data_IF_496545958228
#
_entry.id   IF_496545958228
#
_cell.length_a   1.000
_cell.length_b   1.000
_cell.length_c   1.000
_cell.angle_alpha   90.00
_cell.angle_beta   90.00
_cell.angle_gamma   90.00
#
_symmetry.space_group_name_H-M   'P 1'
#
loop_
_entity.id
_entity.type
_entity.pdbx_description
1 polymer ?
#
# COMPACT_ATOMS: atom_id res chain seq x y z
N UNK A 1 -6.08 -36.68 -22.13
CA UNK A 1 -6.95 -35.61 -22.23
C UNK A 1 -6.00 -34.96 -21.22
N UNK A 2 -5.30 -33.68 -22.17
CA UNK A 2 -4.41 -32.67 -21.54
C UNK A 2 -4.80 -31.90 -20.68
N UNK A 3 -5.23 -31.11 -19.83
CA UNK A 3 -5.27 -30.53 -18.97
C UNK A 3 -4.71 -28.79 -19.11
N UNK A 4 -4.69 -28.28 -20.34
CA UNK A 4 -4.49 -26.91 -20.47
C UNK A 4 -4.42 -25.98 -19.06
N UNK A 5 -3.28 -25.84 -17.79
CA UNK A 5 -3.79 -24.58 -17.16
C UNK A 5 -3.53 -23.41 -17.50
N UNK A 6 -4.62 -22.35 -17.84
CA UNK A 6 -4.91 -21.43 -18.03
C UNK A 6 -3.96 -20.60 -17.07
N UNK A 7 -3.13 -19.95 -17.48
CA UNK A 7 -1.93 -18.83 -16.29
C UNK A 7 -2.94 -17.62 -16.78
N UNK A 8 -4.04 -17.07 -16.16
CA UNK A 8 -4.46 -15.90 -15.93
C UNK A 8 -3.39 -14.91 -15.81
N UNK A 9 -2.43 -14.20 -16.55
CA UNK A 9 -1.99 -13.17 -16.33
C UNK A 9 -2.72 -12.05 -15.79
N UNK A 10 -2.36 -11.92 -14.18
CA UNK A 10 -3.09 -10.50 -13.64
C UNK A 10 -2.65 -9.60 -14.15
N UNK A 11 -3.19 -8.25 -15.25
CA UNK A 11 -2.94 -7.51 -15.72
C UNK A 11 -2.77 -6.31 -14.12
N UNK A 12 -1.41 -5.93 -14.05
CA UNK A 12 -1.48 -5.05 -12.86
C UNK A 12 -2.01 -3.83 -13.65
N UNK A 13 -3.04 -3.41 -13.52
CA UNK A 13 -3.99 -1.73 -14.09
C UNK A 13 -3.07 -0.86 -13.32
N UNK A 14 -2.24 -1.02 -12.20
CA UNK A 14 -1.88 0.61 -11.12
C UNK A 14 -0.39 1.20 -11.91
N UNK A 15 -0.61 2.48 -11.98
CA UNK A 15 0.46 3.29 -12.45
C UNK A 15 1.68 3.23 -11.53
N UNK A 16 1.28 3.03 -10.22
CA UNK A 16 2.48 2.69 -9.09
C UNK A 16 2.39 1.85 -7.92
N UNK A 17 3.53 1.48 -7.62
CA UNK A 17 3.88 0.33 -6.27
C UNK A 17 2.77 1.25 -5.07
N UNK A 18 2.02 0.05 -4.14
CA UNK A 18 2.38 0.62 -2.91
C UNK A 18 3.04 -0.50 -2.26
N UNK A 19 3.40 -0.06 -0.89
CA UNK A 19 4.23 -0.35 -0.03
C UNK A 19 3.16 -0.74 1.25
N UNK A 20 3.51 -2.06 1.84
CA UNK A 20 2.96 -2.21 3.15
C UNK A 20 3.71 -1.57 4.01
N UNK A 21 3.06 -0.55 5.28
CA UNK A 21 3.90 0.06 6.56
C UNK A 21 4.85 -1.15 7.20
N UNK A 22 6.09 -0.88 7.50
CA UNK A 22 6.70 -1.99 8.20
C UNK A 22 6.87 -1.17 9.28
N UNK A 23 6.00 0.12 10.16
CA UNK A 23 6.07 0.31 11.47
C UNK A 23 3.72 0.59 11.04
N UNK A 24 3.69 0.81 12.21
CA UNK A 24 2.28 1.03 12.38
C UNK A 24 1.87 2.77 12.08
N UNK A 25 1.88 2.89 10.49
CA UNK A 25 1.46 4.56 10.24
C UNK A 25 0.02 4.43 9.95
N UNK A 26 -0.46 5.63 10.86
CA UNK A 26 -1.99 6.07 11.22
C UNK A 26 -2.61 7.25 10.22
N UNK A 27 -3.70 7.01 9.79
CA UNK A 27 -4.15 8.54 9.29
C UNK A 27 -5.37 9.33 10.14
N UNK A 28 -5.66 10.09 10.09
CA UNK A 28 -6.87 11.01 10.71
C UNK A 28 -7.14 11.95 10.00
N UNK A 29 -8.48 11.63 9.47
CA UNK A 29 -9.41 12.30 8.52
C UNK A 29 -10.48 12.83 9.30
N UNK A 30 -11.75 11.96 9.09
CA UNK A 30 -12.72 11.82 9.91
C UNK A 30 -12.93 11.19 10.96
N UNK A 31 -12.01 10.04 11.21
CA UNK A 31 -11.70 9.62 12.16
C UNK A 31 -10.50 8.51 12.26
N UNK A 32 -9.77 8.34 13.09
CA UNK A 32 -8.46 7.46 13.47
C UNK A 32 -8.33 6.70 12.59
N UNK A 33 -7.21 6.25 11.84
CA UNK A 33 -7.23 5.12 10.79
C UNK A 33 -5.79 4.32 11.13
N UNK A 34 -6.20 2.85 10.59
CA UNK A 34 -4.52 2.56 10.52
C UNK A 34 -4.30 2.19 8.78
N UNK A 35 -3.38 3.09 8.76
CA UNK A 35 -2.90 2.30 6.70
C UNK A 35 -2.79 1.01 6.69
N UNK A 36 -3.30 0.26 5.60
CA UNK A 36 -2.88 -1.07 5.29
C UNK A 36 -1.85 -1.12 3.92
N UNK A 37 -1.83 0.20 3.36
CA UNK A 37 -0.88 0.20 2.12
C UNK A 37 -0.88 1.97 1.47
N UNK A 38 0.40 1.87 1.29
CA UNK A 38 0.61 3.56 0.46
C UNK A 38 1.30 3.64 -0.63
N UNK A 39 1.28 4.39 -1.25
CA UNK A 39 1.99 5.13 -2.29
C UNK A 39 1.80 5.92 -2.80
N UNK A 40 2.15 6.73 -4.06
CA UNK A 40 2.77 8.22 -4.70
C UNK A 40 0.96 8.08 -5.04
N UNK A 41 0.25 7.53 -5.15
CA UNK A 41 -1.13 7.82 -6.06
C UNK A 41 -2.11 7.76 -4.45
N UNK A 42 -1.78 7.45 -3.27
CA UNK A 42 -2.85 6.96 -2.31
C UNK A 42 -2.96 6.14 -1.61
N UNK A 43 -3.67 5.79 -0.66
CA UNK A 43 -3.39 4.85 0.44
C UNK A 43 -4.66 4.10 0.86
N UNK A 44 -4.62 3.24 1.40
CA UNK A 44 -5.60 2.78 1.99
C UNK A 44 -5.57 2.55 3.28
N UNK A 45 -6.70 2.70 4.59
CA UNK A 45 -6.83 2.32 5.69
C UNK A 45 -7.83 1.69 6.83
N UNK A 46 -7.93 1.03 7.66
CA UNK A 46 -8.91 0.88 8.54
C UNK A 46 -9.70 2.15 9.23
N UNK A 47 -10.73 1.57 9.70
CA UNK A 47 -11.28 2.61 10.70
C UNK A 47 -12.14 1.77 11.21
N UNK A 48 -12.76 2.50 12.57
CA UNK A 48 -14.16 1.76 13.00
C UNK A 48 -14.90 2.78 13.36
N UNK A 49 -16.30 2.84 12.44
CA UNK A 49 -17.26 3.77 12.87
C UNK A 49 -18.41 2.87 13.38
N UNK A 50 -19.26 3.39 14.13
CA UNK A 50 -20.58 2.62 14.70
C UNK A 50 -21.85 2.54 13.51
N UNK A 51 -22.28 1.00 14.02
CA UNK A 51 -23.19 0.79 13.13
C UNK A 51 -24.83 1.76 13.29
N UNK A 52 -25.33 1.90 12.00
CA UNK A 52 -26.00 2.89 11.78
C UNK A 52 -25.66 4.24 11.84
N UNK A 53 -24.72 4.68 11.79
CA UNK A 53 -23.88 6.20 12.46
C UNK A 53 -23.77 6.15 10.41
N UNK A 54 -24.24 7.98 10.13
CA UNK A 54 -24.06 8.42 8.76
C UNK A 54 -23.15 8.88 8.55
N UNK A 55 -21.73 8.43 7.76
CA UNK A 55 -20.68 9.04 7.43
C UNK A 55 -21.07 10.42 7.69
N UNK A 56 -20.33 11.44 8.74
CA UNK A 56 -20.37 13.28 8.21
C UNK A 56 -19.80 13.62 7.15
N UNK A 57 -19.70 14.46 6.54
CA UNK A 57 -19.41 15.13 5.76
C UNK A 57 -17.39 14.98 5.91
N UNK A 58 -16.90 14.86 4.74
CA UNK A 58 -15.36 13.99 5.19
C UNK A 58 -14.60 15.50 4.67
N UNK A 59 -13.72 15.31 5.65
CA UNK A 59 -12.48 16.67 5.48
C UNK A 59 -11.84 16.65 3.95
N UNK A 60 -11.54 17.53 2.97
CA UNK A 60 -11.14 17.56 2.16
C UNK A 60 -9.45 17.20 1.93
N UNK A 61 -9.06 17.29 3.07
CA UNK A 61 -7.67 17.21 3.69
C UNK A 61 -7.60 15.98 5.18
N UNK A 62 -6.42 15.25 5.32
CA UNK A 62 -5.73 14.84 6.36
C UNK A 62 -4.74 15.34 7.05
N UNK A 63 -4.37 13.66 8.14
CA UNK A 63 -2.54 13.94 8.36
C UNK A 63 -2.46 12.82 8.45
N UNK A 64 -1.00 12.01 8.01
CA UNK A 64 -0.80 10.76 7.69
C UNK A 64 0.24 11.13 8.82
N UNK A 65 0.49 9.96 9.84
CA UNK A 65 1.51 9.82 10.63
C UNK A 65 2.06 8.72 10.89
N UNK A 66 3.19 8.23 11.67
CA UNK A 66 4.21 7.33 11.86
C UNK A 66 3.96 6.89 13.85
N UNK A 67 4.24 5.56 14.24
CA UNK A 67 4.63 6.08 15.98
C UNK A 67 5.79 6.24 16.00
N UNK A 68 6.84 7.05 15.27
CA UNK A 68 7.86 7.70 15.31
C UNK A 68 8.07 8.70 15.00
N UNK A 69 6.55 9.51 15.60
CA UNK A 69 6.93 11.08 15.37
C UNK A 69 6.94 11.65 13.76
N UNK A 70 6.85 11.06 12.77
CA UNK A 70 7.21 11.76 11.15
C UNK A 70 5.38 11.92 10.86
N UNK A 71 5.33 12.82 10.24
CA UNK A 71 3.96 13.03 9.73
C UNK A 71 4.04 13.78 8.65
N UNK A 72 2.95 14.14 7.73
CA UNK A 72 2.28 15.11 6.59
C UNK A 72 1.17 15.43 7.17
N UNK A 73 0.86 16.72 6.99
CA UNK A 73 0.31 17.34 7.23
C UNK A 73 -1.02 17.97 6.36
N UNK A 74 -2.18 18.17 6.23
CA UNK A 74 -2.95 18.84 5.04
C UNK A 74 -2.93 18.04 3.62
N UNK A 75 -2.78 16.86 3.59
CA UNK A 75 -2.71 16.10 2.44
C UNK A 75 -4.02 15.95 1.65
N UNK A 76 -4.54 16.60 0.61
CA UNK A 76 -5.75 16.73 -0.06
C UNK A 76 -5.70 15.57 -0.99
N UNK A 77 -6.91 14.82 -0.39
CA UNK A 77 -7.39 13.56 -1.23
C UNK A 77 -8.73 13.45 -1.28
N UNK A 78 -9.25 12.11 -2.34
CA UNK A 78 -10.70 11.87 -2.79
C UNK A 78 -10.72 10.61 -2.58
N UNK A 79 -11.94 10.17 -2.02
CA UNK A 79 -12.23 9.02 -1.53
C UNK A 79 -12.45 7.96 -2.65
N UNK A 80 -12.02 6.80 -3.11
CA UNK A 80 -12.41 5.89 -4.08
C UNK A 80 -13.08 4.57 -3.83
N UNK A 81 -12.95 4.60 -2.71
CA UNK A 81 -14.07 3.54 -1.83
C UNK A 81 -14.39 3.50 -0.33
N UNK A 82 -15.20 3.10 0.11
CA UNK A 82 -15.55 2.40 1.56
C UNK A 82 -15.86 1.29 1.65
N UNK A 83 -15.43 0.41 2.09
CA UNK A 83 -16.09 -0.62 2.12
C UNK A 83 -15.97 -1.55 3.73
N UNK A 84 -16.75 -2.16 4.00
CA UNK A 84 -17.30 -2.73 5.19
C UNK A 84 -16.48 -4.31 5.24
N UNK A 85 -15.71 -3.90 5.92
CA UNK A 85 -14.47 -5.61 6.34
C UNK A 85 -15.21 -6.08 7.25
N UNK A 86 -15.47 -6.14 8.28
CA UNK A 86 -16.24 -6.68 9.29
C UNK A 86 -17.70 -6.27 9.84
N UNK A 87 -18.44 -6.85 9.34
CA UNK A 87 -20.09 -6.60 10.14
C UNK A 87 -19.55 -6.83 11.47
N UNK A 88 -20.53 -6.18 12.14
CA UNK A 88 -21.19 -5.97 13.71
C UNK A 88 -22.23 -6.23 13.95
N UNK A 89 -23.10 -6.64 14.89
CA UNK A 89 -24.14 -6.20 15.63
C UNK A 89 -24.21 -4.50 15.40
N UNK A 90 -25.81 -4.20 15.34
CA UNK A 90 -25.84 -2.69 15.58
C UNK A 90 -25.53 -1.50 16.83
N UNK A 91 -24.73 -2.72 17.80
CA UNK A 91 -24.34 -1.70 18.96
C UNK A 91 -22.84 -1.83 19.07
N UNK A 92 -22.55 -1.93 18.26
CA UNK A 92 -20.89 -2.73 18.02
C UNK A 92 -20.25 -1.79 16.80
N UNK A 93 -19.41 -1.10 17.01
CA UNK A 93 -18.66 -0.91 15.55
C UNK A 93 -18.13 -1.67 14.57
N UNK A 94 -18.41 -0.77 13.95
CA UNK A 94 -18.08 -1.95 12.25
C UNK A 94 -16.85 -1.83 11.57
N UNK A 95 -16.06 -2.43 11.51
CA UNK A 95 -14.29 -2.52 10.94
C UNK A 95 -14.63 -2.10 9.41
N UNK A 96 -14.30 -0.51 8.81
CA UNK A 96 -14.41 -0.48 7.40
C UNK A 96 -13.21 -0.22 6.93
N UNK A 97 -13.11 -0.49 5.51
CA UNK A 97 -11.66 0.01 4.92
C UNK A 97 -11.73 0.96 3.58
N UNK A 98 -11.18 2.10 4.12
CA UNK A 98 -11.14 3.23 2.94
C UNK A 98 -10.26 3.50 2.11
N UNK A 99 -10.42 3.50 0.82
CA UNK A 99 -9.26 3.81 -0.16
C UNK A 99 -9.80 5.16 -0.75
N UNK A 100 -8.09 5.95 -0.40
CA UNK A 100 -8.32 7.17 -1.18
C UNK A 100 -7.15 7.46 -2.43
N UNK A 101 -7.15 8.46 -2.85
CA UNK A 101 -6.48 8.72 -3.91
C UNK A 101 -6.04 10.24 -3.21
N UNK A 102 -4.41 10.37 -3.80
CA UNK A 102 -4.19 12.11 -3.47
C UNK A 102 -4.58 12.99 -4.44
N UNK A 103 -4.97 13.81 -4.67
CA UNK A 103 -6.06 14.75 -4.86
C UNK A 103 -4.43 15.79 -5.50
N UNK A 104 -4.51 16.90 -6.11
CA UNK A 104 -3.04 18.00 -6.27
C UNK A 104 -2.43 17.97 -5.25
N UNK A 105 -1.08 17.67 -5.31
CA UNK A 105 0.21 17.46 -4.03
C UNK A 105 0.57 18.36 -4.82
N UNK A 106 1.13 19.77 -4.08
CA UNK A 106 2.54 20.82 -4.46
C UNK A 106 3.20 19.91 -4.13
N UNK A 107 4.53 20.53 -4.62
CA UNK A 107 5.67 19.73 -4.89
C UNK A 107 6.63 19.84 -3.52
N UNK A 108 6.53 20.23 -2.46
CA UNK A 108 7.01 20.14 -0.98
C UNK A 108 5.54 18.76 -0.30
N UNK A 109 4.88 18.68 -0.64
CA UNK A 109 3.89 17.67 -0.41
C UNK A 109 4.15 16.34 -0.70
N UNK A 110 4.48 16.59 -2.09
CA UNK A 110 4.79 15.17 -2.64
C UNK A 110 6.12 15.08 -2.62
N UNK A 111 7.22 15.40 -2.59
CA UNK A 111 8.69 14.95 -1.80
C UNK A 111 8.65 14.79 -0.33
N UNK A 112 7.65 15.44 1.08
CA UNK A 112 7.53 14.85 1.71
C UNK A 112 6.71 13.24 1.97
N UNK A 113 6.17 13.20 0.65
CA UNK A 113 5.38 11.50 0.70
C UNK A 113 6.27 10.75 0.31
N UNK A 114 6.95 11.27 -0.90
CA UNK A 114 7.91 10.19 -1.52
C UNK A 114 9.23 9.97 0.23
N UNK A 115 9.58 10.94 0.69
CA UNK A 115 10.49 10.93 1.51
C UNK A 115 9.79 10.10 2.93
N UNK A 116 8.58 10.17 3.18
CA UNK A 116 8.00 9.75 4.51
C UNK A 116 7.90 7.50 3.81
N UNK A 117 7.50 7.66 2.54
CA UNK A 117 6.94 6.27 1.95
C UNK A 117 8.38 5.94 2.14
N UNK A 118 9.40 6.15 1.59
CA UNK A 118 11.13 5.51 1.78
C UNK A 118 11.25 5.38 2.67
N UNK A 119 10.87 6.15 4.10
CA UNK A 119 11.50 5.72 5.72
C UNK A 119 11.06 4.80 6.25
N UNK A 120 8.98 4.64 5.99
CA UNK A 120 8.39 3.39 6.29
C UNK A 120 7.99 2.34 5.49
N UNK A 121 8.47 2.12 4.24
CA UNK A 121 8.56 1.06 3.22
C UNK A 121 9.28 -0.13 3.99
N UNK A 122 8.68 -1.16 3.85
CA UNK A 122 9.48 -2.70 3.83
C UNK A 122 9.91 -2.85 2.51
N UNK A 123 10.82 -2.28 2.18
CA UNK A 123 12.09 -2.86 1.03
C UNK A 123 12.03 -4.48 0.66
N UNK A 124 11.29 -4.72 -0.39
CA UNK A 124 11.70 -6.71 0.10
C UNK A 124 13.23 -6.82 -0.19
N UNK A 125 14.44 -7.27 0.62
CA UNK A 125 15.48 -8.03 0.17
C UNK A 125 14.98 -8.65 -1.02
N UNK A 126 15.69 -8.21 -2.39
CA UNK A 126 15.80 -8.81 -3.71
C UNK A 126 16.97 -10.09 -2.97
N UNK A 127 16.49 -11.45 -2.88
CA UNK A 127 17.38 -12.60 -3.09
C UNK A 127 18.08 -12.71 -4.27
N UNK A 128 19.42 -12.29 -4.10
CA UNK A 128 20.62 -11.91 -5.22
C UNK A 128 21.27 -13.41 -4.67
N UNK A 129 20.80 -14.69 -5.48
CA UNK A 129 21.40 -15.82 -5.30
C UNK A 129 20.94 -16.69 -6.38
N UNK A 130 21.32 -16.90 -7.77
CA UNK A 130 21.82 -18.19 -8.11
C UNK A 130 22.35 -17.82 -9.73
N UNK A 131 23.60 -17.64 -9.33
CA UNK A 131 24.70 -18.34 -10.53
C UNK A 131 24.45 -18.18 -11.63
N UNK A 132 25.03 -17.19 -12.53
CA UNK A 132 25.65 -17.28 -13.57
C UNK A 132 26.56 -18.36 -13.96
N UNK A 133 26.22 -19.85 -14.24
CA UNK A 133 27.45 -20.70 -14.34
C UNK A 133 27.60 -21.00 -15.87
N UNK A 134 28.26 -19.41 -16.70
CA UNK A 134 28.90 -19.59 -17.97
C UNK A 134 30.09 -20.44 -17.74
N UNK A 135 29.50 -22.01 -17.93
CA UNK A 135 30.63 -22.58 -18.20
C UNK A 135 31.27 -22.66 -19.88
N UNK A 136 32.17 -21.86 -19.81
CA UNK A 136 32.76 -21.60 -21.48
C UNK A 136 33.76 -22.95 -21.51
N UNK A 137 33.66 -23.71 -22.88
CA UNK A 137 34.57 -24.75 -23.26
C UNK A 137 34.57 -25.49 -22.74
N UNK A 138 34.66 -26.43 -23.66
CA UNK A 138 35.41 -27.09 -24.63
C UNK A 138 36.75 -28.04 -24.58
N UNK A 139 36.15 -29.42 -25.65
CA UNK A 139 37.40 -30.70 -25.33
C UNK A 139 38.33 -30.23 -25.92
N UNK A 140 38.90 -30.87 -25.04
CA UNK A 140 40.36 -31.37 -25.95
C UNK A 140 40.97 -32.70 -25.29
N UNK A 141 41.36 -33.68 -26.37
CA UNK A 141 42.01 -35.37 -25.59
C UNK A 141 43.32 -35.14 -25.18
N UNK A 142 44.02 -36.13 -24.17
CA UNK A 142 45.05 -36.38 -24.77
C UNK A 142 44.81 -38.02 -24.17
N UNK A 143 45.18 -39.07 -24.87
CA UNK A 143 45.71 -40.35 -24.99
C UNK A 143 46.90 -40.49 -24.77
N UNK A 144 47.55 -41.27 -23.33
CA UNK A 144 48.57 -42.28 -22.98
C UNK A 144 48.36 -42.71 -21.68
#
# INVERSE_FOLDING_TARGET
MDTMMVYQSFKEQRKYPRFKPDTKIFILHSALGTVKNIGIGGLSYTYYQLAGEAAGALPPKGTIFSAENDYLVDIPFTVVADTVVRKSYSCFPELKQRRIRFSALTGKQLQGLEHFILTHAVVPEVDVDSSLSIRSGGTFNHMS
#
